data_IF_045132523946
#
_entry.id   IF_045132523946
#
_cell.length_a   1.000
_cell.length_b   1.000
_cell.length_c   1.000
_cell.angle_alpha   90.00
_cell.angle_beta   90.00
_cell.angle_gamma   90.00
#
_symmetry.space_group_name_H-M   'P 1'
#
loop_
_entity.id
_entity.type
_entity.pdbx_description
1 polymer ?
#
# COMPACT_ATOMS: atom_id res chain seq x y z
N UNK A 1 -26.97 20.99 -18.87
CA UNK A 1 -26.13 19.82 -18.43
C UNK A 1 -26.85 18.56 -18.69
N UNK A 2 -26.60 17.91 -19.87
CA UNK A 2 -26.68 16.93 -19.95
C UNK A 2 -25.28 15.86 -18.97
N UNK A 3 -26.05 15.11 -18.31
CA UNK A 3 -25.53 14.38 -17.37
C UNK A 3 -25.41 12.90 -18.44
N UNK A 4 -23.74 12.74 -18.61
CA UNK A 4 -23.76 11.12 -19.59
C UNK A 4 -23.04 10.79 -18.73
N UNK A 5 -24.29 9.59 -18.11
CA UNK A 5 -23.72 8.58 -17.32
C UNK A 5 -23.37 7.34 -18.24
N UNK A 6 -21.89 7.68 -17.95
CA UNK A 6 -20.84 6.33 -18.64
C UNK A 6 -21.42 4.98 -18.03
N UNK A 7 -22.33 4.39 -18.28
CA UNK A 7 -22.69 2.64 -18.46
C UNK A 7 -21.35 2.08 -18.42
N UNK A 8 -20.81 1.66 -16.65
CA UNK A 8 -19.94 0.80 -16.57
C UNK A 8 -20.29 -0.67 -17.44
N UNK A 9 -18.89 -1.68 -17.72
CA UNK A 9 -18.69 -2.47 -18.44
C UNK A 9 -19.36 -3.68 -17.34
N UNK A 10 -20.26 -4.73 -17.97
CA UNK A 10 -20.23 -6.00 -16.61
C UNK A 10 -19.28 -6.25 -15.99
N UNK A 11 -17.91 -6.51 -17.28
CA UNK A 11 -16.67 -6.97 -16.21
C UNK A 11 -16.17 -5.84 -15.34
N UNK A 12 -16.30 -4.69 -15.74
CA UNK A 12 -15.81 -3.82 -14.45
C UNK A 12 -16.67 -3.78 -13.41
N UNK A 13 -17.79 -3.83 -13.53
CA UNK A 13 -18.64 -4.01 -12.52
C UNK A 13 -18.25 -5.30 -11.55
N UNK A 14 -18.09 -6.40 -11.70
CA UNK A 14 -17.93 -7.68 -11.42
C UNK A 14 -16.27 -7.12 -11.00
N UNK A 15 -15.55 -7.18 -11.60
CA UNK A 15 -14.30 -6.57 -10.63
C UNK A 15 -13.91 -5.32 -9.80
N UNK A 16 -14.84 -4.53 -9.35
CA UNK A 16 -15.10 -3.92 -8.77
C UNK A 16 -15.94 -4.21 -7.20
N UNK A 17 -16.79 -4.71 -7.45
CA UNK A 17 -17.59 -5.56 -6.55
C UNK A 17 -16.45 -6.80 -6.21
N UNK A 18 -15.51 -7.49 -6.61
CA UNK A 18 -14.79 -8.17 -5.80
C UNK A 18 -14.24 -7.71 -5.40
N UNK A 19 -13.00 -6.53 -5.68
CA UNK A 19 -11.99 -5.60 -4.84
C UNK A 19 -12.92 -5.19 -3.56
N UNK A 20 -14.28 -4.64 -3.90
CA UNK A 20 -15.17 -4.11 -2.62
C UNK A 20 -15.25 -5.02 -1.45
N UNK A 21 -15.57 -6.42 -2.02
CA UNK A 21 -16.15 -7.26 -1.11
C UNK A 21 -14.32 -7.41 -0.13
N UNK A 22 -13.38 -8.05 -1.19
CA UNK A 22 -11.81 -7.73 -0.50
C UNK A 22 -11.64 -7.60 0.89
N UNK A 23 -11.52 -5.69 0.04
CA UNK A 23 -10.99 -4.72 0.93
C UNK A 23 -11.69 -4.25 1.98
N UNK A 24 -13.69 -4.63 1.77
CA UNK A 24 -14.20 -4.71 3.12
C UNK A 24 -13.67 -5.68 4.22
N UNK A 25 -13.80 -7.24 3.54
CA UNK A 25 -13.43 -8.09 4.80
C UNK A 25 -11.97 -8.13 4.86
N UNK A 26 -10.76 -8.30 4.25
CA UNK A 26 -9.97 -7.67 4.87
C UNK A 26 -9.15 -6.36 5.64
N UNK A 27 -10.09 -5.39 6.13
CA UNK A 27 -10.03 -4.05 7.01
C UNK A 27 -10.73 -5.09 8.01
N UNK A 28 -11.52 -5.53 7.75
CA UNK A 28 -12.66 -6.35 8.83
C UNK A 28 -11.46 -7.48 9.80
N UNK A 29 -11.34 -8.04 8.99
CA UNK A 29 -10.35 -9.06 9.87
C UNK A 29 -9.33 -7.98 10.37
N UNK A 30 -8.69 -7.09 10.08
CA UNK A 30 -7.56 -5.97 10.79
C UNK A 30 -8.16 -6.19 12.04
N UNK A 31 -9.61 -5.93 12.35
CA UNK A 31 -10.21 -5.47 13.88
C UNK A 31 -10.69 -5.96 14.93
N UNK A 32 -11.48 -5.27 15.48
CA UNK A 32 -11.68 -5.94 16.48
C UNK A 32 -13.14 -7.01 16.47
N UNK A 33 -13.82 -6.86 15.04
CA UNK A 33 -14.65 -6.95 14.14
C UNK A 33 -14.89 -8.68 14.15
N UNK A 34 -13.49 -9.16 13.89
CA UNK A 34 -12.78 -10.55 13.58
C UNK A 34 -13.52 -11.28 14.89
N UNK A 35 -13.65 -10.73 16.23
CA UNK A 35 -14.27 -11.68 16.69
C UNK A 35 -15.77 -12.25 17.01
N UNK A 36 -16.19 -11.29 15.91
CA UNK A 36 -18.09 -11.55 15.94
C UNK A 36 -18.17 -12.15 14.31
N UNK A 37 -17.20 -12.15 13.68
CA UNK A 37 -17.31 -13.04 12.28
C UNK A 37 -16.55 -14.02 12.51
N UNK A 38 -17.54 -15.17 11.81
CA UNK A 38 -17.01 -16.10 12.22
C UNK A 38 -16.12 -17.11 11.11
N UNK A 39 -14.86 -17.35 10.98
CA UNK A 39 -13.75 -17.53 10.10
C UNK A 39 -14.24 -18.09 9.09
N UNK A 40 -14.95 -18.98 9.11
CA UNK A 40 -15.89 -19.39 7.55
C UNK A 40 -16.12 -18.47 7.02
N UNK A 41 -17.04 -17.37 7.39
CA UNK A 41 -18.20 -16.20 6.49
C UNK A 41 -16.83 -15.32 5.93
N UNK A 42 -15.82 -15.02 6.71
CA UNK A 42 -14.61 -14.77 5.71
C UNK A 42 -14.22 -15.25 4.85
N UNK A 43 -13.55 -16.61 5.19
CA UNK A 43 -13.17 -17.36 3.72
C UNK A 43 -14.34 -17.59 2.36
N UNK A 44 -15.88 -18.07 3.13
CA UNK A 44 -16.98 -17.58 1.55
C UNK A 44 -16.85 -16.15 0.89
N UNK A 45 -16.80 -14.92 1.61
CA UNK A 45 -16.99 -14.09 1.17
C UNK A 45 -15.38 -13.99 0.04
N UNK A 46 -14.37 -13.76 0.68
CA UNK A 46 -13.04 -14.24 0.25
C UNK A 46 -13.28 -15.02 -1.32
N UNK A 47 -14.17 -16.51 -1.51
CA UNK A 47 -13.87 -17.20 -2.09
C UNK A 47 -14.84 -16.41 -3.73
N UNK A 48 -16.37 -15.89 -2.83
CA UNK A 48 -16.93 -15.17 -3.42
C UNK A 48 -16.04 -13.74 -4.40
N UNK A 49 -15.63 -13.56 -4.00
CA UNK A 49 -15.01 -12.40 -4.59
C UNK A 49 -13.99 -13.09 -5.41
N UNK A 50 -13.20 -13.74 -5.44
CA UNK A 50 -12.09 -15.03 -6.43
C UNK A 50 -13.41 -15.07 -7.17
N UNK A 51 -14.35 -15.88 -7.03
CA UNK A 51 -15.29 -16.60 -8.17
C UNK A 51 -15.53 -15.21 -8.86
N UNK A 52 -16.23 -13.74 -8.67
CA UNK A 52 -16.13 -12.77 -9.22
C UNK A 52 -15.63 -12.48 -10.38
N UNK A 53 -13.92 -12.68 -9.55
CA UNK A 53 -12.76 -12.04 -10.64
C UNK A 53 -12.89 -13.17 -11.77
N UNK A 54 -12.67 -14.55 -11.24
CA UNK A 54 -12.84 -15.64 -12.60
C UNK A 54 -14.23 -15.10 -13.52
N UNK A 55 -15.02 -14.80 -13.16
CA UNK A 55 -16.10 -14.80 -14.15
C UNK A 55 -16.00 -13.48 -15.21
N UNK A 56 -15.18 -12.52 -14.10
CA UNK A 56 -14.85 -11.50 -15.14
C UNK A 56 -13.92 -11.75 -16.37
N UNK A 57 -12.54 -12.58 -15.90
CA UNK A 57 -12.15 -12.95 -16.95
C UNK A 57 -12.73 -14.30 -18.08
N UNK A 58 -13.94 -14.59 -17.65
CA UNK A 58 -14.44 -15.40 -18.99
C UNK A 58 -14.94 -14.50 -19.45
N UNK A 59 -15.60 -13.18 -19.72
CA UNK A 59 -16.11 -12.43 -20.66
C UNK A 59 -14.50 -11.71 -21.55
N UNK A 60 -13.39 -12.31 -21.64
CA UNK A 60 -12.59 -11.71 -21.94
C UNK A 60 -12.68 -12.69 -23.14
N UNK A 61 -12.32 -12.53 -24.44
CA UNK A 61 -12.45 -13.06 -26.04
C UNK A 61 -10.68 -13.49 -26.21
N UNK A 62 -9.82 -12.53 -26.21
CA UNK A 62 -8.51 -12.55 -26.33
C UNK A 62 -7.63 -12.28 -25.57
N UNK A 63 -6.82 -13.18 -25.88
CA UNK A 63 -5.62 -13.27 -24.19
C UNK A 63 -4.19 -12.85 -25.72
N UNK A 64 -3.69 -11.84 -25.25
CA UNK A 64 -2.03 -11.42 -25.64
C UNK A 64 -0.85 -12.50 -25.01
N UNK A 65 0.01 -12.57 -25.62
CA UNK A 65 1.23 -13.08 -25.03
C UNK A 65 1.69 -12.82 -23.52
N UNK A 66 1.39 -11.44 -23.14
CA UNK A 66 1.69 -10.69 -21.94
C UNK A 66 0.61 -11.25 -20.69
N UNK A 67 -0.54 -11.42 -21.17
CA UNK A 67 -1.90 -11.96 -20.36
C UNK A 67 -1.33 -13.02 -19.64
N UNK A 68 -0.49 -13.80 -20.58
CA UNK A 68 -0.36 -15.32 -20.41
C UNK A 68 0.48 -15.06 -19.62
N UNK A 69 1.80 -14.46 -19.62
CA UNK A 69 3.64 -14.68 -19.16
C UNK A 69 2.45 -13.65 -17.92
N UNK A 70 1.91 -12.77 -17.78
CA UNK A 70 1.41 -12.23 -16.18
C UNK A 70 0.74 -13.51 -15.60
N UNK A 71 -0.29 -14.02 -15.97
CA UNK A 71 -1.10 -14.93 -15.27
C UNK A 71 -0.03 -16.26 -14.93
N UNK A 72 0.97 -16.48 -15.80
CA UNK A 72 2.37 -18.04 -14.93
C UNK A 72 3.02 -16.98 -13.85
N UNK A 73 3.44 -15.75 -13.97
CA UNK A 73 4.18 -15.05 -12.98
C UNK A 73 3.42 -14.82 -11.57
N UNK A 74 1.94 -14.49 -11.69
CA UNK A 74 0.99 -14.38 -10.71
C UNK A 74 0.66 -15.71 -10.29
N UNK A 75 0.41 -16.78 -11.05
CA UNK A 75 0.32 -17.98 -10.16
C UNK A 75 1.58 -18.54 -9.57
N UNK A 76 3.04 -18.37 -10.26
CA UNK A 76 4.08 -19.31 -9.44
C UNK A 76 4.28 -18.28 -8.23
N UNK A 77 4.44 -16.61 -8.38
CA UNK A 77 4.70 -16.05 -7.03
C UNK A 77 3.54 -16.35 -6.08
N UNK A 78 2.23 -16.47 -6.47
CA UNK A 78 1.23 -17.36 -5.55
C UNK A 78 1.53 -17.99 -4.75
N UNK A 79 1.92 -19.01 -5.09
CA UNK A 79 2.48 -20.59 -4.86
C UNK A 79 3.46 -20.43 -4.07
N UNK A 80 4.87 -19.60 -4.06
CA UNK A 80 5.77 -19.12 -3.42
C UNK A 80 5.51 -18.80 -2.00
N UNK A 81 4.62 -17.45 -2.04
CA UNK A 81 4.04 -16.88 -1.08
C UNK A 81 3.33 -17.99 -0.32
N UNK A 82 2.14 -18.17 -0.92
CA UNK A 82 1.93 -19.13 -0.23
C UNK A 82 1.95 -20.74 0.45
N UNK A 83 2.93 -21.08 0.46
CA UNK A 83 3.77 -21.91 0.79
C UNK A 83 4.67 -21.38 2.43
N UNK A 84 4.38 -20.38 2.15
CA UNK A 84 5.66 -19.59 3.44
C UNK A 84 4.49 -19.32 4.38
N UNK A 85 3.26 -18.77 4.09
CA UNK A 85 2.48 -18.16 5.03
C UNK A 85 1.56 -18.73 5.23
N UNK A 86 0.04 -18.64 3.64
CA UNK A 86 -0.65 -19.28 3.79
C UNK A 86 -1.60 -19.05 2.50
N UNK A 87 -1.83 -20.26 1.74
CA UNK A 87 -2.42 -19.94 0.46
C UNK A 87 -4.01 -19.00 0.30
N UNK A 88 -4.70 -18.85 1.50
CA UNK A 88 -5.42 -17.71 2.01
C UNK A 88 -4.61 -16.49 2.58
N UNK A 89 -4.05 -16.35 2.50
CA UNK A 89 -3.16 -14.91 2.88
C UNK A 89 -3.56 -13.77 2.31
N UNK A 90 -3.56 -12.63 2.85
CA UNK A 90 -4.23 -11.65 1.86
C UNK A 90 -3.41 -10.79 0.99
N UNK A 91 -1.67 -11.41 1.32
CA UNK A 91 -0.68 -11.02 0.60
C UNK A 91 -0.43 -11.73 -0.89
N UNK A 92 -1.25 -13.43 -0.88
CA UNK A 92 -1.56 -14.23 -1.51
C UNK A 92 -2.72 -13.93 -2.80
N UNK A 93 -3.51 -13.41 -2.41
CA UNK A 93 -5.20 -13.27 -2.62
C UNK A 93 -4.87 -11.98 -3.49
N UNK A 94 -3.84 -11.34 -3.14
CA UNK A 94 -3.68 -9.67 -3.63
C UNK A 94 -3.40 -9.66 -4.94
N UNK A 95 -2.40 -11.05 -5.45
CA UNK A 95 -2.07 -11.09 -6.40
C UNK A 95 -3.12 -11.15 -7.43
N UNK A 96 -4.02 -12.07 -7.27
CA UNK A 96 -4.88 -12.27 -8.20
C UNK A 96 -5.90 -11.02 -8.87
N UNK A 97 -5.72 -9.99 -7.85
CA UNK A 97 -6.08 -8.84 -8.11
C UNK A 97 -5.33 -7.83 -9.40
N UNK A 98 -4.02 -7.72 -8.46
CA UNK A 98 -3.25 -7.07 -9.27
C UNK A 98 -3.24 -7.36 -11.13
N UNK A 99 -3.28 -9.14 -11.24
CA UNK A 99 -3.62 -9.42 -12.45
C UNK A 99 -4.86 -9.15 -13.12
N UNK A 100 -6.48 -9.67 -12.38
CA UNK A 100 -7.96 -9.54 -12.69
C UNK A 100 -7.71 -7.90 -12.88
N UNK A 101 -7.14 -7.04 -12.21
CA UNK A 101 -7.80 -5.66 -12.52
C UNK A 101 -6.98 -4.86 -13.51
N UNK A 102 -6.15 -5.40 -14.58
CA UNK A 102 -5.18 -5.10 -14.93
C UNK A 102 -5.42 -4.35 -16.22
N UNK A 103 -6.91 -4.50 -16.34
CA UNK A 103 -7.49 -3.76 -17.85
C UNK A 103 -8.89 -3.36 -17.59
N UNK A 104 -8.91 -2.72 -15.74
CA UNK A 104 -9.98 -2.08 -15.30
C UNK A 104 -8.88 -0.45 -14.80
N UNK A 105 -9.75 0.37 -15.56
CA UNK A 105 -8.99 1.85 -15.30
C UNK A 105 -8.94 2.21 -13.70
N UNK A 106 -7.63 2.54 -13.18
CA UNK A 106 -7.47 2.83 -12.27
C UNK A 106 -7.58 4.03 -11.51
N UNK A 107 -8.65 4.57 -12.25
CA UNK A 107 -9.79 6.13 -11.50
C UNK A 107 -10.68 5.13 -10.89
N UNK A 108 -11.57 3.92 -11.47
CA UNK A 108 -12.70 3.28 -11.01
C UNK A 108 -12.14 2.29 -10.24
N UNK A 109 -10.80 1.60 -10.06
CA UNK A 109 -10.22 1.26 -8.74
C UNK A 109 -9.83 2.08 -7.44
N UNK A 110 -9.26 3.27 -7.93
CA UNK A 110 -9.35 3.97 -6.83
C UNK A 110 -10.20 4.27 -6.14
N UNK A 111 -11.18 4.98 -6.97
CA UNK A 111 -12.26 5.13 -6.25
C UNK A 111 -13.34 4.62 -5.36
N UNK A 112 -13.18 2.92 -5.68
CA UNK A 112 -13.76 1.82 -5.51
C UNK A 112 -13.20 1.78 -3.93
N UNK A 113 -11.73 1.86 -3.88
CA UNK A 113 -11.03 1.88 -2.94
C UNK A 113 -10.81 3.12 -1.90
N UNK A 114 -11.04 4.06 -2.18
CA UNK A 114 -11.73 5.06 -1.18
C UNK A 114 -12.90 5.20 -0.53
N UNK A 115 -13.95 4.71 -1.20
CA UNK A 115 -15.04 4.74 -0.57
C UNK A 115 -15.29 3.55 0.43
N UNK A 116 -14.60 1.94 0.28
CA UNK A 116 -14.51 1.61 1.04
C UNK A 116 -14.01 1.50 2.35
N UNK A 117 -12.72 1.95 1.91
CA UNK A 117 -11.38 2.40 3.09
C UNK A 117 -12.22 3.88 4.34
N UNK A 118 -13.07 4.59 3.47
CA UNK A 118 -13.30 5.75 4.29
C UNK A 118 -14.69 5.08 4.88
N UNK A 119 -15.41 4.63 4.81
CA UNK A 119 -16.61 3.43 5.06
C UNK A 119 -16.09 2.92 6.69
N UNK A 120 -15.32 2.32 6.08
CA UNK A 120 -15.02 1.17 7.25
C UNK A 120 -13.93 1.88 8.06
N UNK A 121 -13.09 2.86 7.99
CA UNK A 121 -12.30 3.58 8.90
C UNK A 121 -13.59 4.06 9.88
N UNK A 122 -14.40 4.93 9.59
CA UNK A 122 -15.26 5.32 9.88
C UNK A 122 -16.29 4.25 11.39
N UNK A 123 -16.78 3.51 10.33
CA UNK A 123 -17.73 2.84 10.80
C UNK A 123 -16.97 1.87 11.81
N UNK A 124 -15.82 1.61 12.03
CA UNK A 124 -14.95 0.69 13.11
C UNK A 124 -14.48 1.54 14.06
N UNK A 125 -14.26 2.90 13.68
CA UNK A 125 -13.72 4.08 14.87
C UNK A 125 -14.85 4.41 15.81
N UNK A 126 -16.29 4.41 15.18
CA UNK A 126 -17.40 4.94 15.85
C UNK A 126 -17.63 3.77 16.53
N UNK A 127 -17.87 2.59 16.20
CA UNK A 127 -18.09 0.97 16.57
C UNK A 127 -17.36 1.09 17.92
N UNK A 128 -15.89 0.88 17.95
CA UNK A 128 -14.75 1.20 19.06
C UNK A 128 -15.21 2.12 20.21
N UNK A 129 -15.79 3.55 19.52
CA UNK A 129 -16.23 4.75 20.58
C UNK A 129 -17.71 4.57 21.41
N UNK A 130 -18.70 4.03 20.32
CA UNK A 130 -19.71 3.72 20.88
C UNK A 130 -19.85 1.94 22.21
N UNK A 131 -18.37 1.27 21.93
CA UNK A 131 -18.11 0.04 23.11
C UNK A 131 -18.38 -1.17 22.07
N UNK A 132 -18.99 -0.89 20.79
CA UNK A 132 -19.36 -2.13 20.38
C UNK A 132 -18.07 -3.01 20.20
N UNK A 133 -17.03 -2.28 20.20
CA UNK A 133 -15.96 -2.92 19.75
C UNK A 133 -15.14 -2.51 20.60
N UNK A 134 -14.07 -3.76 21.16
CA UNK A 134 -12.78 -3.39 22.03
C UNK A 134 -12.09 -2.00 21.39
N UNK A 135 -12.18 -1.26 22.39
CA UNK A 135 -10.44 0.40 21.77
C UNK A 135 -9.78 -0.26 22.46
N UNK A 136 -8.65 -1.30 22.07
CA UNK A 136 -7.31 -1.31 23.38
C UNK A 136 -6.45 0.08 23.28
N UNK A 137 -5.89 0.39 24.55
CA UNK A 137 -5.05 1.26 24.57
C UNK A 137 -3.70 0.54 25.31
N UNK A 138 -2.48 0.69 24.59
CA UNK A 138 -1.51 -0.16 24.74
C UNK A 138 -0.48 1.50 25.22
N UNK A 139 -0.03 0.71 26.37
CA UNK A 139 0.60 1.74 27.31
C UNK A 139 2.00 1.09 27.41
N UNK A 140 2.73 2.59 26.91
CA UNK A 140 4.50 1.73 27.34
C UNK A 140 5.45 3.25 27.60
N UNK A 141 5.43 3.31 29.05
CA UNK A 141 6.03 4.15 29.64
C UNK A 141 5.13 5.37 29.58
N UNK A 142 5.22 6.51 28.76
CA UNK A 142 4.60 8.13 28.99
C UNK A 142 4.11 7.83 27.82
N UNK A 143 4.03 6.56 26.63
CA UNK A 143 3.03 6.70 25.76
C UNK A 143 1.98 5.91 25.59
N UNK A 144 1.40 6.34 25.39
CA UNK A 144 -0.01 5.55 24.95
C UNK A 144 -0.58 6.05 24.20
N UNK A 145 -1.53 4.92 23.19
CA UNK A 145 -1.86 4.53 22.10
C UNK A 145 -3.17 3.92 22.75
N UNK A 146 -4.07 4.44 21.16
CA UNK A 146 -5.53 3.73 21.20
C UNK A 146 -5.22 3.29 20.15
N UNK A 147 -5.96 1.58 19.92
CA UNK A 147 -6.22 1.16 18.27
C UNK A 147 -7.37 1.55 17.34
N UNK A 148 -8.22 2.11 17.98
CA UNK A 148 -9.67 2.72 17.29
C UNK A 148 -10.52 1.63 16.75
N UNK A 149 -10.43 0.27 17.39
CA UNK A 149 -11.26 -0.58 17.37
C UNK A 149 -10.48 -1.53 16.39
N UNK A 150 -8.98 -1.41 15.99
CA UNK A 150 -8.09 -1.83 15.05
C UNK A 150 -7.69 -3.13 16.31
N UNK A 151 -6.61 -3.97 15.30
CA UNK A 151 -5.84 -4.87 16.02
C UNK A 151 -4.50 -4.43 16.42
N UNK A 152 -4.27 -3.29 15.88
CA UNK A 152 -2.96 -2.57 16.04
C UNK A 152 -3.35 -1.17 15.73
N UNK A 153 -1.95 -0.54 16.51
CA UNK A 153 -2.53 1.42 16.40
C UNK A 153 -1.96 1.47 15.29
N UNK A 154 -1.17 1.29 14.02
CA UNK A 154 -0.72 2.01 12.91
C UNK A 154 -1.60 1.10 12.00
N UNK A 155 -2.45 0.67 12.13
CA UNK A 155 -3.22 -0.06 11.09
C UNK A 155 -4.76 1.03 10.52
N UNK A 156 -5.57 1.90 11.67
CA UNK A 156 -5.97 3.52 11.36
C UNK A 156 -5.35 3.91 10.34
N UNK A 157 -3.83 4.49 10.79
CA UNK A 157 -3.16 5.39 10.59
C UNK A 157 -3.05 5.13 8.95
N UNK A 158 -2.64 3.89 8.69
CA UNK A 158 -1.79 3.61 7.20
C UNK A 158 -3.25 3.76 6.10
N UNK A 159 -4.60 3.33 6.90
CA UNK A 159 -5.47 3.42 5.84
C UNK A 159 -6.13 4.32 5.84
N UNK A 160 -5.99 5.77 6.57
CA UNK A 160 -5.81 6.91 6.08
C UNK A 160 -5.09 7.37 5.41
N UNK A 161 -3.80 7.08 5.58
CA UNK A 161 -2.30 7.30 4.32
C UNK A 161 -2.76 7.32 3.11
N UNK A 162 -3.50 5.81 3.07
CA UNK A 162 -4.01 5.34 1.27
C UNK A 162 -5.23 6.42 1.32
N UNK A 163 -6.02 6.94 2.03
CA UNK A 163 -7.39 7.61 1.61
C UNK A 163 -6.47 9.16 1.27
N UNK A 164 -5.63 9.39 1.61
CA UNK A 164 -5.17 10.85 1.47
C UNK A 164 -4.48 10.61 0.36
N UNK A 165 -3.46 9.51 -0.02
CA UNK A 165 -3.06 9.33 -1.43
C UNK A 165 -3.90 8.99 -2.39
N UNK A 166 -4.87 8.41 -2.44
CA UNK A 166 -6.03 8.38 -3.35
C UNK A 166 -6.98 9.55 -3.49
N UNK A 167 -7.38 9.90 -2.34
CA UNK A 167 -7.65 11.26 -2.58
C UNK A 167 -7.17 12.29 -3.67
N UNK A 168 -5.94 12.35 -3.02
CA UNK A 168 -4.61 12.74 -4.08
C UNK A 168 -4.89 12.82 -5.75
N UNK A 169 -5.09 11.49 -5.71
CA UNK A 169 -4.73 10.86 -7.33
C UNK A 169 -6.28 11.13 -7.63
N UNK A 170 -7.17 11.20 -7.03
CA UNK A 170 -8.64 11.29 -8.03
C UNK A 170 -8.66 12.95 -8.19
N UNK A 171 -8.67 13.60 -7.18
CA UNK A 171 -8.97 15.02 -7.20
C UNK A 171 -7.63 15.65 -7.97
N UNK A 172 -6.44 15.26 -8.22
CA UNK A 172 -5.37 16.01 -8.69
C UNK A 172 -5.28 17.80 -8.56
N UNK A 173 -4.93 18.40 -8.80
CA UNK A 173 -5.39 20.07 -8.37
C UNK A 173 -6.58 20.31 -8.12
N UNK A 174 -8.24 19.60 -8.72
CA UNK A 174 -9.12 19.95 -8.25
C UNK A 174 -9.58 20.27 -6.65
N UNK A 175 -8.88 19.51 -5.63
CA UNK A 175 -9.49 19.30 -4.63
C UNK A 175 -9.92 20.75 -4.11
N UNK A 176 -10.94 20.24 -3.08
CA UNK A 176 -11.84 21.52 -2.54
C UNK A 176 -11.32 21.92 -0.76
N UNK A 177 -11.09 23.12 -1.02
CA UNK A 177 -10.45 23.55 0.66
C UNK A 177 -10.90 22.56 1.48
N UNK A 178 -12.31 22.80 1.80
CA UNK A 178 -12.90 22.13 3.05
C UNK A 178 -12.49 20.31 3.01
N UNK A 179 -12.16 20.02 1.76
CA UNK A 179 -12.08 18.32 1.25
C UNK A 179 -10.63 18.16 2.24
N UNK A 180 -9.95 18.95 1.73
CA UNK A 180 -8.33 19.25 2.40
C UNK A 180 -7.99 19.67 3.67
N UNK A 181 -9.07 20.14 4.17
CA UNK A 181 -8.88 20.66 5.74
C UNK A 181 -9.48 19.71 6.35
N UNK A 182 -10.74 18.67 5.98
CA UNK A 182 -11.76 17.73 6.79
C UNK A 182 -10.23 16.42 6.73
N UNK A 183 -9.21 16.12 5.52
CA UNK A 183 -8.55 15.14 5.58
C UNK A 183 -7.16 15.34 6.72
N UNK A 184 -6.51 16.56 6.42
CA UNK A 184 -5.72 17.30 7.55
C UNK A 184 -6.07 17.20 8.83
N UNK A 185 -7.11 17.92 9.36
CA UNK A 185 -7.89 17.72 10.55
C UNK A 185 -7.90 16.22 11.22
N UNK A 186 -8.57 15.62 10.29
CA UNK A 186 -8.48 14.23 10.69
C UNK A 186 -7.09 12.84 10.57
N UNK A 187 -6.09 13.40 9.63
CA UNK A 187 -4.57 12.98 10.28
C UNK A 187 -4.16 13.62 11.16
N UNK A 188 -4.15 14.56 11.71
CA UNK A 188 -4.08 15.25 12.73
C UNK A 188 -4.17 14.19 14.17
N UNK A 189 -6.13 14.34 14.05
CA UNK A 189 -6.79 13.71 15.07
C UNK A 189 -6.53 12.40 15.38
N UNK A 190 -6.12 11.62 14.11
CA UNK A 190 -5.34 10.04 14.17
C UNK A 190 -4.09 9.48 14.29
N UNK A 191 -3.55 10.99 14.46
CA UNK A 191 -2.12 11.04 15.31
C UNK A 191 -2.09 11.15 16.84
N UNK A 192 -2.83 12.21 16.65
CA UNK A 192 -3.28 12.53 18.61
C UNK A 192 -3.45 10.84 19.44
N UNK A 193 -4.11 10.39 19.03
CA UNK A 193 -5.04 8.70 18.99
C UNK A 193 -3.52 7.85 18.95
N UNK A 194 -3.17 7.77 17.86
CA UNK A 194 -2.12 6.26 17.37
C UNK A 194 -0.61 6.73 17.74
N UNK A 195 -0.11 7.71 17.95
CA UNK A 195 1.32 8.55 17.56
C UNK A 195 1.95 7.69 16.68
N UNK A 196 1.69 7.56 15.65
CA UNK A 196 1.95 7.08 14.18
C UNK A 196 2.74 8.01 13.24
N UNK A 197 3.69 8.54 13.79
CA UNK A 197 4.90 9.33 13.14
C UNK A 197 5.08 9.72 11.90
N UNK A 198 5.04 7.76 11.21
CA UNK A 198 5.77 7.98 9.56
C UNK A 198 4.54 8.20 8.97
N UNK A 199 3.36 7.80 9.07
CA UNK A 199 2.39 7.41 8.21
C UNK A 199 1.61 8.94 8.19
N UNK A 200 1.72 9.78 9.42
CA UNK A 200 1.30 11.27 9.89
C UNK A 200 2.31 12.22 8.83
N UNK A 201 4.04 11.76 8.92
CA UNK A 201 4.52 12.81 8.29
C UNK A 201 4.36 12.45 6.69
N UNK A 202 4.47 11.31 6.73
CA UNK A 202 3.76 10.98 4.54
C UNK A 202 2.64 11.45 4.84
N UNK A 203 1.47 11.44 5.59
CA UNK A 203 -0.01 12.74 5.00
C UNK A 203 0.65 13.65 4.96
N UNK A 204 1.06 14.51 5.91
CA UNK A 204 1.62 15.43 5.37
C UNK A 204 2.17 16.08 4.00
N UNK A 205 3.34 14.92 3.81
CA UNK A 205 3.81 15.20 2.18
C UNK A 205 3.10 15.22 1.05
N UNK A 206 1.69 14.14 1.72
CA UNK A 206 0.78 14.29 0.38
C UNK A 206 0.12 15.27 0.63
N UNK A 207 -0.77 15.92 1.51
CA UNK A 207 -1.34 16.80 1.43
C UNK A 207 -0.39 18.37 1.34
N UNK A 208 1.19 18.90 1.60
CA UNK A 208 1.51 19.41 1.14
C UNK A 208 1.89 19.51 -0.51
N UNK A 209 2.01 18.33 -0.75
CA UNK A 209 1.90 18.10 -2.04
C UNK A 209 0.75 18.38 -3.34
N UNK A 210 -0.43 17.84 -2.42
CA UNK A 210 -1.37 18.24 -2.68
C UNK A 210 -2.05 20.00 -2.72
N UNK A 211 -1.61 20.26 -1.91
CA UNK A 211 -1.98 21.90 -2.16
C UNK A 211 -0.89 22.46 -2.84
N UNK A 212 0.29 22.36 -2.99
CA UNK A 212 1.12 23.02 -4.05
C UNK A 212 0.82 23.04 -5.24
N UNK A 213 0.29 21.23 -5.47
CA UNK A 213 -0.42 21.29 -7.30
C UNK A 213 -1.19 21.83 -7.32
N UNK A 214 -2.46 22.58 -6.32
CA UNK A 214 -3.52 23.38 -7.05
C UNK A 214 -2.79 24.70 -6.34
N UNK A 215 -2.15 25.50 -6.03
CA UNK A 215 -1.64 26.93 -6.64
C UNK A 215 -0.90 26.57 -7.36
N UNK A 216 -0.03 25.97 -7.58
CA UNK A 216 1.13 25.48 -8.88
C UNK A 216 0.48 24.48 -9.66
N UNK A 217 -0.18 25.02 -10.48
CA UNK A 217 -0.89 23.26 -11.43
C UNK A 217 0.38 22.94 -12.40
N UNK A 218 0.97 24.23 -12.85
CA UNK A 218 2.13 23.76 -13.98
C UNK A 218 3.49 23.55 -12.97
N UNK A 219 3.84 23.18 -12.01
CA UNK A 219 4.85 22.78 -11.08
C UNK A 219 4.83 21.47 -11.15
N UNK A 220 3.89 20.35 -11.78
CA UNK A 220 3.95 18.88 -12.03
C UNK A 220 4.81 18.59 -13.42
N UNK A 221 4.73 19.52 -14.14
CA UNK A 221 5.90 19.32 -15.72
C UNK A 221 7.12 19.36 -14.98
N UNK A 222 7.31 20.97 -14.26
CA UNK A 222 8.59 21.03 -13.74
C UNK A 222 9.21 20.15 -12.90
N UNK A 223 9.09 19.60 -12.10
CA UNK A 223 9.05 18.57 -11.54
C UNK A 223 9.04 16.88 -12.10
N UNK A 224 8.61 17.24 -13.28
CA UNK A 224 8.62 15.44 -13.82
C UNK A 224 10.44 15.25 -14.16
N UNK A 225 10.85 16.19 -14.46
CA UNK A 225 12.73 16.29 -14.61
C UNK A 225 13.17 15.54 -13.02
N UNK A 226 12.94 16.39 -11.68
CA UNK A 226 13.03 15.50 -10.52
C UNK A 226 12.61 14.20 -10.37
N UNK A 227 11.05 13.69 -10.92
CA UNK A 227 10.73 12.10 -10.70
C UNK A 227 11.47 11.03 -11.67
N UNK A 228 12.21 11.70 -12.32
CA UNK A 228 13.11 11.20 -13.31
C UNK A 228 14.20 10.78 -12.56
N UNK A 229 14.96 11.52 -11.81
CA UNK A 229 15.72 10.83 -10.90
C UNK A 229 15.79 9.67 -10.19
N UNK A 230 14.66 9.59 -9.05
CA UNK A 230 14.04 8.92 -8.87
C UNK A 230 13.38 7.47 -9.05
N UNK A 231 13.54 7.36 -10.98
CA UNK A 231 13.19 6.27 -11.39
C UNK A 231 13.29 4.94 -10.75
N UNK A 232 14.40 4.84 -10.48
CA UNK A 232 15.16 3.62 -9.58
C UNK A 232 15.36 3.30 -7.81
N UNK A 233 13.75 4.64 -7.83
CA UNK A 233 14.03 4.71 -6.19
C UNK A 233 13.82 3.16 -5.29
N UNK A 234 12.83 2.05 -5.87
CA UNK A 234 12.63 0.79 -5.16
C UNK A 234 14.08 0.13 -5.08
N UNK A 235 14.68 -0.16 -6.35
CA UNK A 235 16.14 -0.99 -6.22
C UNK A 235 17.00 -0.19 -5.57
N UNK A 236 17.34 1.20 -5.63
CA UNK A 236 18.39 1.70 -4.35
C UNK A 236 17.52 1.87 -3.15
N UNK A 237 16.62 2.15 -2.14
CA UNK A 237 15.73 2.06 -1.28
C UNK A 237 16.10 -0.11 -1.20
N UNK A 238 15.98 -0.74 -1.68
CA UNK A 238 16.03 -1.86 -1.53
C UNK A 238 17.53 -2.58 -1.26
N UNK A 239 18.25 -1.91 -1.89
CA UNK A 239 20.34 -2.50 -1.71
C UNK A 239 20.12 -1.76 -0.83
N UNK A 240 20.40 0.13 -0.07
CA UNK A 240 20.55 0.14 1.00
C UNK A 240 19.82 -0.07 2.37
N UNK A 241 18.91 -0.36 2.28
CA UNK A 241 18.00 -1.44 3.14
C UNK A 241 18.77 -2.27 3.49
N UNK A 242 19.28 -3.24 2.47
CA UNK A 242 20.01 -4.53 2.67
C UNK A 242 21.11 -4.14 3.00
N UNK A 243 22.40 -3.17 2.66
CA UNK A 243 23.61 -3.12 2.78
C UNK A 243 23.79 -2.20 4.49
N UNK A 244 22.57 -1.61 4.84
CA UNK A 244 22.77 -0.85 6.21
C UNK A 244 22.40 -1.84 7.47
N UNK A 245 21.02 -2.72 6.82
CA UNK A 245 21.09 -4.13 8.00
C UNK A 245 22.32 -4.71 8.24
N UNK A 246 22.90 -5.42 6.90
CA UNK A 246 23.80 -6.03 7.32
C UNK A 246 25.20 -5.59 8.14
N UNK A 247 25.19 -4.37 7.66
CA UNK A 247 26.69 -3.69 8.40
C UNK A 247 25.96 -3.37 9.59
N UNK A 248 25.28 -3.28 10.00
CA UNK A 248 24.69 -2.61 11.13
C UNK A 248 25.96 -2.52 12.52
N UNK A 249 25.80 -3.54 13.15
CA UNK A 249 26.90 -4.67 14.43
C UNK A 249 28.27 -4.75 13.43
N UNK A 250 28.63 -5.09 12.19
CA UNK A 250 29.83 -5.19 11.65
C UNK A 250 30.74 -4.26 11.35
N UNK A 251 30.17 -2.69 11.32
CA UNK A 251 31.14 -1.82 11.34
C UNK A 251 32.30 -1.05 12.23
N UNK A 252 33.42 -1.21 11.68
CA UNK A 252 35.08 -1.33 12.39
C UNK A 252 35.40 0.21 12.26
N UNK A 253 34.76 0.95 11.35
CA UNK A 253 34.80 2.39 11.36
C UNK A 253 33.81 3.45 12.55
N UNK A 254 34.67 4.23 13.10
CA UNK A 254 33.91 4.31 14.34
C UNK A 254 32.88 5.91 14.06
N UNK A 255 33.31 6.32 12.73
CA UNK A 255 32.59 7.17 12.20
C UNK A 255 31.06 6.53 11.19
N UNK A 256 31.11 5.64 10.81
CA UNK A 256 29.92 4.59 10.39
C UNK A 256 29.48 3.83 11.72
N UNK A 257 29.80 3.64 12.68
CA UNK A 257 29.48 3.00 13.43
C UNK A 257 28.54 4.23 14.59
N UNK A 258 29.25 4.99 14.22
CA UNK A 258 28.25 6.51 15.18
C UNK A 258 27.13 6.94 14.56
N UNK A 259 27.26 6.99 13.00
CA UNK A 259 26.36 7.18 12.37
C UNK A 259 24.81 6.42 12.30
N UNK A 260 25.24 4.73 12.51
CA UNK A 260 24.10 3.91 12.56
C UNK A 260 23.41 3.68 14.01
N UNK A 261 24.21 3.97 15.12
CA UNK A 261 23.41 4.45 16.10
C UNK A 261 22.78 5.25 16.37
N UNK A 262 22.86 6.37 15.86
CA UNK A 262 22.06 7.48 15.21
C UNK A 262 21.10 6.92 14.52
N UNK A 263 21.33 6.52 13.39
CA UNK A 263 20.27 6.19 12.96
C UNK A 263 19.17 5.05 13.25
N UNK A 264 20.14 4.31 14.07
CA UNK A 264 18.69 3.25 14.35
C UNK A 264 17.77 3.93 15.72
N UNK A 265 18.59 4.57 16.30
CA UNK A 265 17.90 5.63 17.57
C UNK A 265 16.39 6.39 17.17
N UNK A 266 16.68 7.03 16.02
CA UNK A 266 16.12 7.77 15.25
C UNK A 266 14.89 6.57 14.28
N UNK A 267 14.98 5.67 14.31
CA UNK A 267 14.09 4.72 13.71
C UNK A 267 13.27 3.41 15.10
N UNK A 268 13.92 4.23 16.32
CA UNK A 268 13.26 3.52 17.62
C UNK A 268 13.40 1.61 17.60
N UNK A 269 14.80 1.62 17.17
CA UNK A 269 15.40 0.38 17.27
C UNK A 269 15.08 -0.84 16.14
N UNK A 270 14.36 -0.23 14.96
CA UNK A 270 14.34 -0.91 13.97
C UNK A 270 15.34 -1.77 12.82
N UNK A 271 16.14 -0.88 12.75
CA UNK A 271 17.52 -1.15 12.37
C UNK A 271 18.60 -2.46 12.96
N UNK A 272 18.72 -2.31 14.49
CA UNK A 272 18.93 -3.51 15.20
C UNK A 272 18.47 -4.69 15.15
N UNK A 273 16.73 -4.79 15.07
CA UNK A 273 15.78 -5.63 14.59
C UNK A 273 15.98 -6.71 13.47
N UNK A 274 16.46 -5.58 12.13
CA UNK A 274 16.24 -6.27 11.08
C UNK A 274 18.00 -6.90 11.32
N UNK A 275 18.72 -6.42 11.38
CA UNK A 275 20.23 -7.07 11.88
C UNK A 275 20.45 -8.09 12.60
N UNK A 276 19.47 -8.25 13.61
CA UNK A 276 19.43 -9.17 14.42
C UNK A 276 18.36 -10.70 13.87
N UNK A 277 17.60 -9.67 13.33
CA UNK A 277 16.54 -11.14 12.04
C UNK A 277 17.08 -11.56 11.71
N UNK A 278 18.45 -10.77 10.72
CA UNK A 278 19.12 -11.35 9.78
C UNK A 278 20.60 -12.34 10.24
N UNK A 279 20.90 -12.37 11.06
CA UNK A 279 21.87 -12.71 12.24
C UNK A 279 21.06 -14.38 12.09
N UNK A 280 20.30 -14.43 12.48
CA UNK A 280 19.02 -15.57 13.78
C UNK A 280 18.96 -16.37 12.39
N UNK A 281 18.41 -15.23 11.26
CA UNK A 281 17.34 -16.50 10.20
C UNK A 281 18.01 -16.60 8.95
N UNK A 282 19.02 -15.29 8.17
CA UNK A 282 19.15 -15.50 7.25
C UNK A 282 17.95 -15.31 5.93
N UNK A 283 18.91 -15.34 4.90
CA UNK A 283 17.78 -14.73 3.53
C UNK A 283 18.41 -16.86 2.96
N UNK A 284 17.40 -16.82 1.87
CA UNK A 284 17.35 -18.12 0.82
C UNK A 284 16.48 -17.64 -0.47
N UNK A 285 16.91 -18.31 -1.37
CA UNK A 285 16.72 -17.65 -3.02
C UNK A 285 14.95 -17.95 -2.95
N UNK A 286 14.18 -18.91 -2.53
CA UNK A 286 12.96 -19.19 -2.50
C UNK A 286 11.91 -19.00 -0.77
N UNK A 287 12.79 -18.33 -0.07
CA UNK A 287 12.16 -17.74 1.32
C UNK A 287 12.62 -19.08 2.32
N UNK A 288 11.83 -18.67 3.72
CA UNK A 288 11.87 -19.59 4.51
C UNK A 288 11.10 -19.52 5.59
N UNK A 289 10.40 -20.38 6.58
CA UNK A 289 9.77 -19.98 7.37
C UNK A 289 10.45 -18.96 8.46
N UNK A 290 9.88 -17.54 8.90
CA UNK A 290 11.13 -16.63 9.97
C UNK A 290 9.69 -16.56 11.21
N UNK A 291 10.66 -16.54 12.58
CA UNK A 291 9.54 -16.53 12.96
C UNK A 291 9.79 -14.59 13.58
N UNK A 292 8.69 -13.90 13.85
CA UNK A 292 8.97 -12.85 14.64
C UNK A 292 7.09 -12.40 15.49
N UNK A 293 8.08 -12.01 16.34
CA UNK A 293 7.10 -11.86 17.59
C UNK A 293 6.97 -9.80 17.75
N UNK A 294 5.81 -9.87 17.21
CA UNK A 294 4.94 -8.00 17.04
C UNK A 294 4.25 -8.38 18.65
N UNK A 295 4.06 -6.70 18.42
CA UNK A 295 2.80 -5.98 18.75
C UNK A 295 1.46 -6.30 18.49
N UNK A 296 1.28 -6.64 17.54
CA UNK A 296 0.13 -6.90 16.96
C UNK A 296 -0.58 -7.94 17.83
N UNK A 297 -1.84 -7.42 18.02
CA UNK A 297 -2.84 -8.10 18.57
C UNK A 297 -3.54 -9.34 18.47
N UNK A 298 -3.90 -10.97 18.86
CA UNK A 298 -4.13 -11.89 18.26
C UNK A 298 -5.54 -11.54 17.85
N UNK A 299 -6.36 -12.37 17.26
CA UNK A 299 -7.94 -12.45 17.12
C UNK A 299 -8.72 -11.90 18.10
N UNK A 300 -8.09 -12.43 19.56
CA UNK A 300 -8.55 -12.86 20.76
C UNK A 300 -8.48 -11.53 21.81
N UNK A 301 -7.50 -10.66 21.34
CA UNK A 301 -6.96 -9.57 21.41
C UNK A 301 -6.31 -9.42 22.49
N UNK A 302 -5.10 -10.81 22.50
CA UNK A 302 -4.48 -11.01 23.44
C UNK A 302 -3.01 -10.71 22.89
N UNK A 303 -1.85 -10.18 23.88
CA UNK A 303 -0.68 -9.51 23.51
C UNK A 303 0.34 -10.43 23.64
N UNK A 304 0.89 -10.34 22.39
CA UNK A 304 2.35 -11.38 22.71
C UNK A 304 3.22 -11.19 23.72
N UNK A 305 3.54 -11.67 24.48
CA UNK A 305 4.71 -11.75 25.43
C UNK A 305 5.91 -11.92 25.18
N UNK A 306 5.99 -12.44 24.16
CA UNK A 306 7.64 -13.56 23.79
C UNK A 306 8.27 -11.88 23.58
N UNK A 307 10.00 -12.60 23.29
CA UNK A 307 10.56 -11.64 23.11
C UNK A 307 10.46 -10.53 21.67
N UNK A 308 10.35 -9.67 21.90
CA UNK A 308 10.28 -8.75 20.69
C UNK A 308 11.43 -8.74 19.65
N UNK A 309 10.74 -9.63 18.05
CA UNK A 309 11.56 -9.31 17.13
C UNK A 309 10.26 -8.95 15.89
N UNK A 310 10.77 -8.31 15.28
CA UNK A 310 9.72 -7.84 14.37
C UNK A 310 10.51 -6.89 13.30
N UNK A 311 10.31 -7.16 11.75
CA UNK A 311 10.70 -6.75 11.03
C UNK A 311 10.41 -5.81 10.09
N UNK A 312 10.44 -4.27 10.36
CA UNK A 312 9.24 -3.73 9.21
C UNK A 312 9.65 -2.94 8.10
N UNK A 313 11.13 -3.21 8.14
CA UNK A 313 11.83 -2.50 6.67
C UNK A 313 11.33 -4.01 5.53
N UNK A 314 10.34 -3.46 4.67
CA UNK A 314 9.59 -4.06 3.70
C UNK A 314 10.31 -5.03 2.99
N UNK A 315 11.74 -4.40 2.56
CA UNK A 315 12.39 -4.99 1.69
C UNK A 315 13.16 -5.99 1.99
N UNK A 316 13.40 -6.08 3.63
CA UNK A 316 14.00 -6.87 4.24
C UNK A 316 12.90 -8.33 4.82
N UNK A 317 12.60 -7.60 4.67
CA UNK A 317 10.93 -8.69 5.57
C UNK A 317 10.62 -9.74 4.25
N UNK A 318 10.88 -8.66 3.11
CA UNK A 318 10.11 -9.86 1.66
C UNK A 318 11.09 -10.79 1.94
N UNK A 319 12.58 -10.18 1.87
CA UNK A 319 13.88 -10.94 1.86
C UNK A 319 13.72 -11.85 2.24
N UNK A 320 13.83 -12.32 3.66
CA UNK A 320 13.12 -12.99 4.55
C UNK A 320 12.42 -13.96 4.59
N UNK A 321 11.52 -13.26 4.50
CA UNK A 321 9.91 -14.63 4.48
C UNK A 321 10.06 -15.10 3.21
N UNK A 322 9.74 -13.92 1.92
CA UNK A 322 9.42 -15.04 0.69
C UNK A 322 10.71 -15.06 -0.45
N UNK A 323 11.55 -14.63 0.08
CA UNK A 323 12.89 -15.12 -0.80
C UNK A 323 13.92 -14.09 -1.41
N UNK A 324 14.84 -13.98 -2.17
CA UNK A 324 15.64 -13.09 -2.76
C UNK A 324 14.65 -12.84 -4.23
N UNK A 325 14.66 -14.13 -4.85
CA UNK A 325 13.52 -14.20 -6.36
C UNK A 325 12.38 -13.47 -6.11
N UNK A 326 11.40 -13.32 -5.14
CA UNK A 326 10.39 -12.58 -4.94
C UNK A 326 10.61 -11.09 -4.30
N UNK A 327 11.74 -10.77 -4.12
CA UNK A 327 12.02 -9.55 -3.76
C UNK A 327 12.60 -8.87 -5.09
N UNK A 328 13.53 -9.59 -5.81
CA UNK A 328 14.16 -8.61 -7.32
C UNK A 328 12.66 -8.79 -8.11
N UNK A 329 11.86 -9.85 -7.86
CA UNK A 329 10.63 -9.49 -9.32
C UNK A 329 9.63 -8.16 -8.53
N UNK A 330 9.56 -8.12 -7.12
CA UNK A 330 9.19 -6.96 -6.36
C UNK A 330 9.54 -5.99 -7.11
N UNK A 331 10.83 -5.50 -6.76
CA UNK A 331 11.69 -4.08 -7.02
C UNK A 331 11.52 -4.07 -8.58
N UNK A 332 12.09 -4.98 -9.34
CA UNK A 332 11.80 -4.76 -10.73
C UNK A 332 10.51 -4.68 -10.91
N UNK A 333 9.59 -4.80 -10.99
CA UNK A 333 8.03 -5.05 -11.32
C UNK A 333 7.44 -2.97 -10.80
N UNK A 334 7.52 -2.86 -9.62
CA UNK A 334 7.23 -1.79 -9.09
C UNK A 334 8.66 -0.40 -9.92
N UNK A 335 9.61 -1.00 -10.05
CA UNK A 335 10.30 0.22 -10.80
C UNK A 335 10.06 0.33 -12.02
N UNK A 336 9.53 -1.05 -12.78
CA UNK A 336 9.00 -0.63 -14.21
C UNK A 336 8.02 -0.24 -14.50
N UNK A 337 6.89 -0.22 -12.95
CA UNK A 337 5.72 0.68 -12.92
C UNK A 337 6.00 2.31 -12.81
N UNK A 338 7.01 2.56 -11.98
CA UNK A 338 7.07 4.07 -11.76
C UNK A 338 7.89 4.07 -13.37
N UNK A 339 8.73 3.67 -13.91
CA UNK A 339 9.20 4.36 -15.27
C UNK A 339 8.37 4.35 -15.91
N UNK A 340 7.38 3.50 -16.16
CA UNK A 340 5.94 3.39 -16.71
C UNK A 340 5.15 4.81 -16.81
N UNK A 341 4.84 5.01 -15.69
CA UNK A 341 4.07 6.56 -14.86
C UNK A 341 4.93 7.53 -15.25
N UNK A 342 5.97 8.03 -15.09
CA UNK A 342 6.73 8.83 -15.62
C UNK A 342 6.57 8.61 -17.17
N UNK A 343 7.02 7.86 -17.88
CA UNK A 343 7.50 7.90 -19.10
C UNK A 343 6.07 8.29 -19.71
N UNK A 344 4.79 8.20 -19.56
CA UNK A 344 2.90 8.71 -19.46
C UNK A 344 2.84 9.99 -18.95
N UNK A 345 3.82 10.83 -18.25
CA UNK A 345 3.48 11.89 -17.48
C UNK A 345 2.63 11.61 -16.29
N UNK A 346 2.61 10.70 -15.90
CA UNK A 346 1.51 10.36 -14.68
C UNK A 346 2.49 10.92 -13.46
N UNK A 347 2.61 12.19 -13.65
CA UNK A 347 3.28 12.89 -12.21
C UNK A 347 3.18 12.39 -10.44
N UNK A 348 1.42 12.88 -10.57
CA UNK A 348 0.42 12.59 -9.58
C UNK A 348 0.76 10.77 -8.75
N UNK A 349 1.14 9.74 -9.64
CA UNK A 349 1.24 8.52 -9.66
C UNK A 349 2.59 8.25 -8.97
N UNK A 350 3.64 8.92 -9.96
CA UNK A 350 4.75 8.81 -9.80
C UNK A 350 5.01 9.14 -8.53
N UNK A 351 4.89 10.05 -8.11
CA UNK A 351 5.13 10.97 -6.50
C UNK A 351 4.88 10.28 -5.76
N UNK A 352 3.27 9.69 -5.77
CA UNK A 352 2.71 8.49 -4.52
C UNK A 352 4.03 7.31 -4.49
N UNK A 353 4.25 6.52 -6.31
CA UNK A 353 4.83 5.46 -5.54
C UNK A 353 6.47 5.79 -5.11
N UNK A 354 6.83 7.02 -4.85
CA UNK A 354 8.01 7.43 -4.80
C UNK A 354 8.39 7.56 -3.31
N UNK A 355 7.29 8.10 -2.85
CA UNK A 355 6.81 8.25 -0.90
C UNK A 355 6.58 6.73 -0.73
N UNK A 356 6.00 5.73 -1.02
CA UNK A 356 6.42 4.52 -0.94
C UNK A 356 7.12 4.00 -1.03
N UNK A 357 8.19 4.18 -1.87
CA UNK A 357 9.34 3.39 -1.98
C UNK A 357 10.42 3.93 -0.85
N UNK A 358 10.33 4.68 0.02
CA UNK A 358 10.95 5.77 1.23
C UNK A 358 9.84 4.84 2.20
N UNK A 359 8.71 4.96 2.38
CA UNK A 359 8.18 4.05 3.49
C UNK A 359 8.29 2.69 3.93
N UNK A 360 8.48 1.86 2.67
CA UNK A 360 8.81 0.73 2.42
C UNK A 360 10.31 0.31 3.03
N UNK A 361 11.08 1.10 3.69
CA UNK A 361 12.28 1.01 4.37
C UNK A 361 12.09 1.27 5.82
N UNK A 362 11.22 1.52 6.29
CA UNK A 362 10.57 1.78 7.96
C UNK A 362 9.28 1.07 8.21
N UNK A 363 9.00 0.68 7.07
CA UNK A 363 6.89 0.08 7.69
C UNK A 363 6.75 -0.44 6.59
N UNK A 364 6.06 -2.07 6.63
CA UNK A 364 6.04 -3.29 6.10
C UNK A 364 4.35 -3.32 5.45
N UNK A 365 3.35 -2.39 6.07
CA UNK A 365 2.18 -2.41 5.58
C UNK A 365 1.48 -1.87 4.38
N UNK A 366 2.57 -1.85 3.85
CA UNK A 366 2.56 -1.15 2.58
C UNK A 366 2.45 -2.47 1.36
N UNK A 367 2.58 -3.63 1.96
CA UNK A 367 2.38 -5.19 1.01
C UNK A 367 1.21 -4.99 1.12
N UNK A 368 0.22 -5.06 1.86
CA UNK A 368 -1.22 -5.19 1.86
C UNK A 368 -1.63 -4.16 0.80
N UNK A 369 -2.48 -5.07 0.07
CA UNK A 369 -3.49 -4.04 -1.12
C UNK A 369 -4.58 -3.30 -0.24
N UNK A 370 -5.16 -3.73 0.42
CA UNK A 370 -6.32 -2.96 1.74
C UNK A 370 -5.81 -2.26 2.09
N UNK A 371 -4.44 -1.83 2.48
CA UNK A 371 -3.66 -0.35 2.91
C UNK A 371 -2.85 0.23 1.87
N UNK A 372 -2.60 -0.45 0.60
CA UNK A 372 -2.08 0.30 -0.19
C UNK A 372 -2.72 -0.15 -1.82
N UNK A 373 -3.49 0.59 -2.52
CA UNK A 373 -4.14 -0.18 -3.41
C UNK A 373 -3.28 0.16 -4.92
N UNK A 374 -2.68 0.77 -4.71
CA UNK A 374 -1.06 1.42 -6.07
C UNK A 374 -0.51 0.18 -6.29
N UNK A 375 -0.59 -0.86 -5.54
CA UNK A 375 0.09 -2.15 -6.71
C UNK A 375 -0.55 -3.03 -7.72
N UNK A 376 -1.93 -1.90 -7.71
CA UNK A 376 -2.76 -2.20 -8.69
C UNK A 376 -2.29 -1.83 -10.11
N UNK A 377 -1.35 -1.14 -9.90
CA UNK A 377 -0.55 -0.54 -11.01
C UNK A 377 0.13 -0.97 -12.00
N UNK A 378 0.57 -2.19 -10.91
CA UNK A 378 1.73 -3.48 -12.04
C UNK A 378 1.36 -4.02 -13.09
N UNK A 379 -0.46 -4.06 -12.82
CA UNK A 379 -1.43 -4.45 -13.93
C UNK A 379 -0.83 -3.86 -15.40
N UNK A 380 -1.25 -2.62 -15.23
CA UNK A 380 -0.20 -1.71 -16.17
C UNK A 380 0.97 -2.21 -17.36
N UNK A 381 1.59 -3.31 -16.54
CA UNK A 381 2.82 -3.53 -17.33
C UNK A 381 2.72 -5.19 -18.17
N UNK A 382 1.50 -5.92 -17.74
CA UNK A 382 0.80 -6.77 -17.91
C UNK A 382 0.15 -6.17 -19.65
N UNK A 383 -0.97 -5.08 -19.09
CA UNK A 383 -2.24 -4.72 -20.13
C UNK A 383 -1.08 -3.17 -20.74
N UNK A 384 -1.19 -3.43 -22.09
CA UNK A 384 -0.42 -2.10 -22.91
C UNK A 384 -1.43 -0.66 -22.71
N UNK A 385 -2.77 -1.05 -23.09
CA UNK A 385 -3.48 -0.24 -22.75
C UNK A 385 -3.85 0.52 -21.75
N UNK A 386 -3.49 0.13 -20.77
CA UNK A 386 -3.90 0.50 -19.33
C UNK A 386 -4.18 1.97 -19.20
N UNK A 387 -5.66 2.44 -18.88
CA UNK A 387 -5.91 3.55 -18.34
C UNK A 387 -5.61 4.11 -16.69
N UNK A 388 -4.45 5.04 -16.82
CA UNK A 388 -3.53 5.37 -15.41
C UNK A 388 -4.44 6.50 -14.91
N UNK A 389 -5.60 7.13 -15.92
CA UNK A 389 -6.69 8.15 -15.84
C UNK A 389 -7.73 8.16 -16.90
N UNK A 390 -8.61 9.41 -16.46
CA UNK A 390 -9.80 9.23 -17.92
C UNK A 390 -8.74 10.09 -18.88
N UNK A 391 -8.97 9.99 -20.29
CA UNK A 391 -8.64 10.45 -21.42
C UNK A 391 -9.09 11.90 -21.63
N UNK A 392 -10.28 12.59 -20.68
CA UNK A 392 -10.84 13.80 -20.30
C UNK A 392 -9.67 14.81 -19.05
N UNK A 393 -9.45 14.19 -18.73
CA UNK A 393 -8.37 14.94 -17.88
C UNK A 393 -6.74 15.43 -18.52
N UNK A 394 -6.73 15.07 -19.28
CA UNK A 394 -5.59 15.23 -20.41
C UNK A 394 -5.44 16.32 -21.36
N UNK A 395 -6.13 16.83 -21.39
CA UNK A 395 -6.56 18.09 -22.46
C UNK A 395 -6.93 19.24 -22.08
N UNK A 396 -7.08 19.21 -20.43
CA UNK A 396 -7.01 20.49 -19.82
C UNK A 396 -5.80 21.03 -19.39
N UNK A 397 -4.00 20.15 -19.88
CA UNK A 397 -2.92 20.57 -20.04
C UNK A 397 -2.21 20.85 -21.04
N UNK A 398 -2.77 20.55 -22.01
CA UNK A 398 -2.09 20.21 -23.49
C UNK A 398 -2.98 21.81 -24.78
N UNK A 399 -4.30 21.43 -24.38
CA UNK A 399 -4.41 23.06 -25.43
C UNK A 399 -5.02 24.32 -25.71
N UNK A 400 -4.11 24.52 -24.58
CA UNK A 400 -4.97 26.26 -24.46
C UNK A 400 -4.00 27.48 -25.10
N UNK A 401 -2.97 26.92 -25.78
CA UNK A 401 -2.23 27.82 -26.41
C UNK A 401 -1.82 28.27 -27.92
N UNK A 402 -2.95 27.53 -28.82
CA UNK A 402 -2.64 27.81 -29.94
C UNK A 402 -4.03 28.39 -30.67
N UNK A 403 -4.39 29.89 -31.00
CA UNK A 403 -4.97 30.16 -31.91
C UNK A 403 -5.86 31.72 -30.70
N UNK A 404 -5.14 32.57 -30.69
CA UNK A 404 -6.16 33.63 -30.82
C UNK A 404 -5.34 34.81 -31.43
N UNK A 405 -5.90 35.06 -32.70
CA UNK A 405 -5.39 36.37 -33.70
C UNK A 405 -3.91 37.01 -33.81
#
# INVERSE_FOLDING_TARGET
MKIVVQKRSLPEILALTALGIFLFVSILDATFYVQHLPRIAYKVLIAISLALLVIKELYKKDYDYRTIIGLIITVLVYLIIGKISTLSSNIAISLFFIYALRDIPFKSVAKTSLVVSVLMLLFVIFSANMGVITNYLEISGTRVRSYLGFRYALLPSILLMNVVATTLYINKNNIRYWQWLLLSLSVYWVYGQTDSRLTFYNSCILLAFNILIKWFPNILSKLGNVFKIFKFTFIFNAIISFWITINYLGSNNYFVNGFFFKLNQALGGRLYLANKSLELFGFGLFGKPVEWNGNGLTVEGVRNYQTYLYVDNLYIQVLQKFGLLVLVLMVTLLTLTLSKAIKKNQWIIAFILIVMSFQSMIDDLNLYLHYNIFWILIGSLIYSDYQFSDESDEELGGNSFEEII
#
